data_IF_237198099415
#
_entry.id   IF_237198099415
#
_cell.length_a   1.000
_cell.length_b   1.000
_cell.length_c   1.000
_cell.angle_alpha   90.00
_cell.angle_beta   90.00
_cell.angle_gamma   90.00
#
_symmetry.space_group_name_H-M   'P 1'
#
loop_
_entity.id
_entity.type
_entity.pdbx_description
1 polymer ?
#
# COMPACT_ATOMS: atom_id res chain seq x y z
N UNK A 1 13.28 -10.37 16.42
CA UNK A 1 12.12 -10.34 16.42
C UNK A 1 11.33 -10.17 15.48
N UNK A 2 9.71 -10.76 14.28
CA UNK A 2 8.96 -10.19 13.74
C UNK A 2 7.81 -9.49 14.11
N UNK A 3 7.61 -8.65 14.00
CA UNK A 3 6.69 -7.62 14.62
C UNK A 3 5.40 -7.82 13.83
N UNK A 4 4.88 -8.81 14.45
CA UNK A 4 3.18 -9.01 14.38
C UNK A 4 2.46 -8.15 13.46
N UNK A 5 2.89 -7.24 14.54
CA UNK A 5 1.70 -5.97 13.83
C UNK A 5 2.06 -5.23 12.59
N UNK A 6 3.20 -5.46 12.08
CA UNK A 6 3.64 -5.15 10.77
C UNK A 6 3.33 -5.93 9.62
N UNK A 7 3.60 -7.32 10.35
CA UNK A 7 2.70 -8.26 9.16
C UNK A 7 1.40 -7.95 9.38
N UNK A 8 0.71 -8.02 9.82
CA UNK A 8 -0.78 -7.81 10.13
C UNK A 8 -1.00 -6.78 9.29
N UNK A 9 -0.41 -5.04 8.85
CA UNK A 9 -0.69 -4.55 8.42
C UNK A 9 -0.38 -4.27 6.53
N UNK A 10 0.61 -5.36 6.46
CA UNK A 10 0.64 -5.73 5.37
C UNK A 10 0.21 -6.64 4.71
N UNK A 11 -0.75 -7.63 5.26
CA UNK A 11 -1.60 -8.43 4.92
C UNK A 11 -3.11 -8.22 4.78
N UNK A 12 -3.38 -6.65 5.33
CA UNK A 12 -4.55 -5.54 5.35
C UNK A 12 -4.72 -4.86 4.07
N UNK A 13 -2.69 -4.53 3.96
CA UNK A 13 -3.17 -3.28 2.93
C UNK A 13 -3.45 -4.74 1.21
N UNK A 14 -2.31 -5.62 1.40
CA UNK A 14 -2.47 -6.76 0.00
C UNK A 14 -3.52 -7.35 -0.41
N UNK A 15 -4.50 -7.34 0.78
CA UNK A 15 -6.08 -7.92 0.56
C UNK A 15 -6.45 -6.94 -0.13
N UNK A 16 -6.60 -5.40 0.46
CA UNK A 16 -7.32 -4.52 0.31
C UNK A 16 -7.12 -4.09 -1.81
N UNK A 17 -5.32 -4.07 -2.12
CA UNK A 17 -5.17 -3.99 -3.19
C UNK A 17 -5.96 -4.85 -4.48
N UNK A 18 -6.02 -6.27 -3.57
CA UNK A 18 -6.35 -7.46 -4.36
C UNK A 18 -7.49 -7.53 -4.79
N UNK A 19 -8.54 -6.92 -3.62
CA UNK A 19 -10.17 -6.17 -3.95
C UNK A 19 -10.20 -5.29 -4.73
N UNK A 20 -9.07 -4.52 -4.68
CA UNK A 20 -9.25 -3.10 -5.63
C UNK A 20 -9.02 -3.39 -7.20
N UNK A 21 -8.22 -4.55 -7.04
CA UNK A 21 -7.47 -5.10 -8.93
C UNK A 21 -8.27 -5.67 -9.39
N UNK A 22 -9.60 -6.36 -8.73
CA UNK A 22 -10.33 -6.90 -9.43
C UNK A 22 -11.91 -6.34 -9.54
N UNK A 23 -11.98 -5.49 -8.89
CA UNK A 23 -13.65 -4.55 -9.18
C UNK A 23 -13.10 -3.57 -10.69
N UNK A 24 -14.64 -3.94 -11.18
CA UNK A 24 -14.59 -3.30 -12.74
C UNK A 24 -14.43 -2.11 -13.08
N UNK A 25 -15.13 -1.03 -11.40
CA UNK A 25 -15.18 0.28 -11.14
C UNK A 25 -13.78 0.80 -11.56
N UNK A 26 -13.33 0.40 -10.95
CA UNK A 26 -11.15 0.71 -10.35
C UNK A 26 -10.63 0.46 -11.47
N UNK A 27 -11.00 -0.30 -12.71
CA UNK A 27 -10.61 -0.62 -13.73
C UNK A 27 -9.02 0.17 -14.45
N UNK A 28 -9.36 1.44 -13.97
CA UNK A 28 -8.55 2.72 -14.40
C UNK A 28 -6.86 2.60 -13.67
N UNK A 29 -7.55 2.35 -12.24
CA UNK A 29 -5.95 2.15 -11.16
C UNK A 29 -5.31 0.92 -11.41
N UNK A 30 -5.63 -0.01 -12.08
CA UNK A 30 -5.70 -1.83 -11.82
C UNK A 30 -4.15 -2.17 -12.25
N UNK A 31 -3.54 -1.39 -13.08
CA UNK A 31 -2.21 -1.48 -13.54
C UNK A 31 -1.15 -0.72 -12.27
N UNK A 32 -1.22 0.18 -11.62
CA UNK A 32 -0.83 1.17 -10.61
C UNK A 32 -0.95 0.19 -9.20
N UNK A 33 -2.22 -0.32 -8.77
CA UNK A 33 -2.52 -1.20 -8.01
C UNK A 33 -1.87 -2.63 -8.18
N UNK A 34 -1.94 -3.12 -9.03
CA UNK A 34 -0.69 -4.28 -9.53
C UNK A 34 0.76 -4.03 -9.18
N UNK A 35 0.91 -2.61 -9.56
CA UNK A 35 3.26 -2.00 -9.00
C UNK A 35 3.28 -2.27 -8.04
N UNK A 36 1.97 -1.45 -7.07
CA UNK A 36 2.49 -1.09 -6.09
C UNK A 36 2.16 -2.89 -5.20
N UNK A 37 0.83 -3.45 -5.02
CA UNK A 37 0.88 -4.71 -4.93
C UNK A 37 1.74 -5.81 -4.93
N UNK A 38 2.55 -5.88 -6.14
CA UNK A 38 4.12 -6.52 -6.34
C UNK A 38 5.40 -5.57 -5.59
N UNK A 39 5.42 -4.37 -4.94
CA UNK A 39 6.22 -3.95 -4.35
C UNK A 39 6.36 -4.09 -2.69
N UNK A 40 4.77 -4.24 -2.36
CA UNK A 40 4.49 -5.02 -0.98
C UNK A 40 4.77 -6.40 -1.04
N UNK A 41 4.32 -7.04 -1.54
CA UNK A 41 4.71 -8.48 -1.67
C UNK A 41 6.44 -8.36 -1.68
N UNK A 42 6.86 -8.11 -2.14
CA UNK A 42 8.83 -7.80 -1.96
C UNK A 42 9.21 -7.37 -0.73
N UNK A 43 8.82 -6.60 -0.12
CA UNK A 43 8.90 -6.04 1.10
C UNK A 43 8.50 -6.70 2.33
N UNK A 44 7.41 -7.28 2.12
CA UNK A 44 6.79 -8.20 3.40
C UNK A 44 8.04 -9.64 3.11
N UNK A 45 8.21 -10.22 1.97
CA UNK A 45 8.93 -11.69 1.73
C UNK A 45 10.26 -11.12 2.65
N UNK A 46 11.14 -9.68 2.43
CA UNK A 46 12.21 -9.74 2.47
C UNK A 46 12.06 -9.40 4.07
N UNK A 47 11.22 -8.75 4.64
CA UNK A 47 11.04 -8.84 6.08
C UNK A 47 11.03 -10.04 6.90
N UNK A 48 10.19 -10.91 6.23
CA UNK A 48 10.12 -12.14 6.61
C UNK A 48 11.38 -12.91 6.97
N UNK A 49 12.20 -12.74 5.74
CA UNK A 49 13.52 -13.14 5.55
C UNK A 49 14.73 -13.08 6.13
N UNK A 50 14.98 -11.91 6.70
CA UNK A 50 15.78 -10.99 7.39
C UNK A 50 15.37 -10.03 8.80
N UNK A 51 14.08 -10.00 8.81
CA UNK A 51 13.47 -9.42 10.24
C UNK A 51 14.01 -7.61 9.90
N UNK A 52 14.33 -7.42 9.16
CA UNK A 52 14.27 -5.79 8.66
C UNK A 52 13.85 -5.45 7.53
N UNK A 53 13.51 -4.18 6.97
CA UNK A 53 13.20 -3.70 5.75
C UNK A 53 14.04 -2.38 5.49
N UNK A 54 15.15 -2.69 5.56
CA UNK A 54 16.30 -2.24 4.43
C UNK A 54 16.03 -2.43 2.94
N UNK A 55 15.57 -3.37 2.44
CA UNK A 55 15.05 -3.09 0.99
C UNK A 55 13.92 -1.38 0.73
N UNK A 56 13.44 -0.97 1.84
CA UNK A 56 12.79 -0.31 1.28
C UNK A 56 13.06 1.16 1.19
N UNK A 57 13.94 1.46 0.30
CA UNK A 57 14.37 3.60 -0.31
C UNK A 57 13.01 3.98 0.16
N UNK A 58 14.08 5.36 0.38
CA UNK A 58 12.98 6.80 0.01
C UNK A 58 12.31 6.99 -0.61
N UNK A 59 13.27 6.88 -2.23
CA UNK A 59 12.87 6.98 -2.93
C UNK A 59 11.35 6.24 -3.52
N UNK A 60 11.78 4.51 -3.67
CA UNK A 60 10.41 4.07 -3.92
C UNK A 60 9.74 4.20 -2.86
N UNK A 61 9.58 4.56 -1.93
CA UNK A 61 8.61 4.51 -1.10
C UNK A 61 7.52 5.94 -1.68
N UNK A 62 8.43 7.14 -1.62
CA UNK A 62 7.84 8.29 -2.41
C UNK A 62 6.72 7.75 -3.54
N UNK A 63 7.94 7.09 -4.53
CA UNK A 63 7.07 6.53 -5.52
C UNK A 63 5.69 6.02 -5.58
N UNK A 64 5.74 5.05 -4.33
CA UNK A 64 4.31 4.17 -3.97
C UNK A 64 3.40 5.40 -3.39
N UNK A 65 3.95 5.88 -2.45
CA UNK A 65 2.96 7.26 -1.95
C UNK A 65 2.13 8.06 -3.16
N UNK A 66 3.04 8.54 -4.02
CA UNK A 66 2.23 9.30 -5.26
C UNK A 66 1.22 8.63 -5.57
N UNK A 67 2.15 7.43 -6.25
CA UNK A 67 1.03 6.29 -7.40
C UNK A 67 -0.61 6.48 -6.56
N UNK A 68 -0.59 6.02 -5.41
CA UNK A 68 -1.63 5.95 -4.26
C UNK A 68 -1.78 7.01 -4.11
N UNK A 69 -1.75 8.41 -4.03
CA UNK A 69 -2.34 9.75 -3.36
C UNK A 69 -3.39 10.14 -5.34
N UNK A 70 -2.41 10.17 -5.99
CA UNK A 70 -3.14 10.19 -7.44
C UNK A 70 -4.14 9.46 -7.40
N UNK A 71 -4.26 8.54 -7.28
CA UNK A 71 -5.43 7.14 -7.32
C UNK A 71 -6.69 7.25 -6.70
N UNK A 72 -6.65 7.87 -5.16
CA UNK A 72 -7.17 8.12 -4.54
C UNK A 72 -7.84 9.92 -4.78
N UNK A 73 -6.99 10.71 -5.32
CA UNK A 73 -7.88 11.69 -5.85
C UNK A 73 -8.57 11.67 -6.74
N UNK A 74 -7.83 10.78 -8.06
CA UNK A 74 -8.90 10.77 -9.04
C UNK A 74 -10.18 9.80 -9.28
N UNK A 75 -9.75 9.06 -8.36
CA UNK A 75 -11.02 8.01 -7.86
C UNK A 75 -12.45 9.17 -6.97
N UNK A 76 -11.72 10.16 -6.34
CA UNK A 76 -12.82 10.58 -5.14
C UNK A 76 -13.99 12.12 -6.55
N UNK A 77 -12.83 12.26 -7.21
CA UNK A 77 -13.56 13.24 -8.60
C UNK A 77 -14.36 12.58 -9.25
N UNK A 78 -14.21 11.34 -9.36
CA UNK A 78 -14.77 10.79 -10.67
C UNK A 78 -16.35 10.19 -10.49
N UNK A 79 -17.43 10.89 -10.19
CA UNK A 79 -18.79 10.39 -10.31
C UNK A 79 -19.06 9.13 -10.60
N UNK A 80 -18.43 8.80 -11.72
CA UNK A 80 -19.43 7.46 -11.93
C UNK A 80 -18.52 5.79 -11.24
N UNK A 81 -17.64 6.62 -10.12
CA UNK A 81 -16.78 5.63 -9.46
C UNK A 81 -18.04 5.44 -8.22
N UNK A 82 -18.65 4.42 -7.83
CA UNK A 82 -19.36 4.06 -6.75
C UNK A 82 -18.29 4.89 -5.33
N UNK A 83 -18.84 5.33 -4.47
CA UNK A 83 -18.76 5.73 -3.03
C UNK A 83 -17.86 4.73 -2.14
N UNK A 84 -18.25 3.54 -1.76
CA UNK A 84 -17.31 2.77 -1.83
C UNK A 84 -15.53 2.50 -2.08
N UNK A 85 -15.88 2.41 -3.27
CA UNK A 85 -14.81 1.98 -3.87
C UNK A 85 -13.70 3.19 -3.48
N UNK A 86 -13.96 4.36 -3.90
CA UNK A 86 -13.46 5.33 -3.25
C UNK A 86 -12.99 5.52 -2.08
N UNK A 87 -13.69 5.33 -1.41
CA UNK A 87 -13.48 5.08 0.06
C UNK A 87 -12.17 3.76 0.31
N UNK A 88 -12.58 2.92 -0.69
CA UNK A 88 -11.32 1.90 -0.27
C UNK A 88 -9.81 2.38 -1.21
N UNK A 89 -9.97 2.67 -2.18
CA UNK A 89 -8.70 3.55 -2.20
C UNK A 89 -8.01 4.66 -1.39
N UNK A 90 -8.60 5.37 -0.92
CA UNK A 90 -8.18 6.52 -0.10
C UNK A 90 -7.87 5.47 1.40
N UNK A 91 -8.23 3.93 2.22
CA UNK A 91 -7.85 3.39 2.75
C UNK A 91 -6.46 2.34 2.76
N UNK A 92 -6.19 2.46 0.90
CA UNK A 92 -5.23 1.88 0.53
C UNK A 92 -3.97 2.68 1.23
N UNK A 93 -4.26 3.93 0.86
CA UNK A 93 -2.98 5.14 0.94
C UNK A 93 -3.05 4.98 2.29
N UNK A 94 -3.84 5.12 3.40
CA UNK A 94 -3.92 5.60 4.20
C UNK A 94 -3.27 4.30 5.35
N UNK A 95 -3.61 3.17 4.81
CA UNK A 95 -3.14 2.17 5.26
C UNK A 95 -1.32 1.88 5.16
N UNK A 96 -0.72 2.48 3.68
CA UNK A 96 0.85 2.57 3.17
C UNK A 96 1.18 3.53 3.78
N UNK A 97 0.76 4.66 4.54
CA UNK A 97 1.17 5.18 5.31
C UNK A 97 1.77 5.00 6.74
N UNK A 98 0.42 4.45 7.16
CA UNK A 98 0.71 3.26 8.68
C UNK A 98 1.72 2.60 8.52
N UNK A 99 1.88 2.18 7.40
CA UNK A 99 2.93 0.57 7.34
C UNK A 99 4.62 1.63 6.86
N UNK A 100 4.48 2.64 6.39
CA UNK A 100 5.35 3.26 6.12
C UNK A 100 6.42 4.26 7.37
N UNK A 101 5.29 4.96 8.60
CA UNK A 101 5.44 5.27 9.32
C UNK A 101 6.29 4.22 10.50
N UNK A 102 5.96 3.06 10.64
CA UNK A 102 6.03 1.90 11.64
C UNK A 102 7.28 1.47 11.04
N UNK A 103 7.98 1.18 9.84
CA UNK A 103 8.94 1.70 9.02
C UNK A 103 10.22 2.49 9.93
N UNK A 104 10.12 3.29 9.75
CA UNK A 104 10.57 4.30 9.65
C UNK A 104 10.70 5.10 11.38
N UNK A 105 9.48 4.28 12.37
CA UNK A 105 10.27 4.33 13.28
C UNK A 105 10.95 3.32 13.99
N UNK A 106 11.00 1.93 13.69
CA UNK A 106 11.90 0.54 13.88
C UNK A 106 13.03 1.17 13.53
N UNK A 107 13.38 2.14 12.40
CA UNK A 107 14.75 2.75 11.66
C UNK A 107 15.22 3.47 12.88
N UNK A 108 14.62 4.61 13.86
CA UNK A 108 15.14 5.64 14.40
C UNK A 108 14.83 5.38 15.52
N UNK A 109 14.80 3.71 16.16
CA UNK A 109 14.82 2.83 17.13
C UNK A 109 16.30 2.35 17.34
N UNK A 110 16.85 2.63 16.57
CA UNK A 110 18.23 1.58 15.80
C UNK A 110 19.27 2.56 16.42
#
# INVERSE_FOLDING_TARGET
>A
MISQTLIRDFADIIGKLTIAINLKSLRVAKNDYEKVLNELIKWVSYYCEHENLNIVTHDESLEIHNILLDRSVDLMMNASIPAMESILSDDILNRYEVIVKTINDQRSCK
#
